data_IF_976468601347
#
_entry.id   IF_976468601347
#
_cell.length_a   1.000
_cell.length_b   1.000
_cell.length_c   1.000
_cell.angle_alpha   90.00
_cell.angle_beta   90.00
_cell.angle_gamma   90.00
#
_symmetry.space_group_name_H-M   'P 1'
#
loop_
_entity.id
_entity.type
_entity.pdbx_description
1 polymer ?
#
# COMPACT_ATOMS: atom_id res chain seq x y z
N UNK A 1 20.55 -19.82 -30.90
CA UNK A 1 19.38 -19.30 -30.21
C UNK A 1 20.11 -17.63 -29.63
N UNK A 2 19.39 -16.40 -30.01
CA UNK A 2 19.79 -15.25 -29.51
C UNK A 2 19.48 -14.80 -27.69
N UNK A 3 20.31 -14.85 -26.84
CA UNK A 3 19.73 -14.24 -25.77
C UNK A 3 19.24 -12.67 -25.59
N UNK A 4 17.92 -12.92 -25.38
CA UNK A 4 17.20 -11.70 -25.41
C UNK A 4 16.78 -10.75 -24.47
N UNK A 5 17.97 -11.75 -23.09
CA UNK A 5 18.01 -10.65 -21.96
C UNK A 5 19.48 -10.41 -21.58
N UNK A 6 19.35 -9.03 -20.98
CA UNK A 6 20.67 -8.37 -20.96
C UNK A 6 20.56 -7.62 -19.47
N UNK A 7 21.08 -6.57 -19.31
CA UNK A 7 21.48 -5.56 -18.67
C UNK A 7 20.13 -5.71 -17.20
N UNK A 8 20.87 -5.52 -16.08
CA UNK A 8 19.91 -6.26 -14.70
C UNK A 8 18.85 -8.03 -15.01
N UNK A 9 19.51 -8.15 -16.49
CA UNK A 9 18.41 -9.70 -16.45
C UNK A 9 16.85 -9.51 -17.28
N UNK A 10 17.27 -8.29 -18.01
CA UNK A 10 15.70 -7.69 -18.60
C UNK A 10 15.31 -7.73 -20.09
N UNK A 11 14.33 -7.93 -20.39
CA UNK A 11 14.10 -7.95 -21.74
C UNK A 11 15.15 -6.85 -23.03
N UNK A 12 15.48 -7.34 -23.60
CA UNK A 12 16.60 -6.30 -24.91
C UNK A 12 15.38 -6.61 -26.50
N UNK A 13 15.31 -5.40 -26.92
CA UNK A 13 14.41 -5.48 -28.33
C UNK A 13 15.81 -5.40 -29.40
N UNK A 14 15.92 -6.16 -29.64
CA UNK A 14 17.04 -5.92 -30.89
C UNK A 14 16.45 -5.20 -31.72
N UNK A 15 15.71 -4.73 -32.50
CA UNK A 15 15.01 -3.94 -33.34
C UNK A 15 15.18 -2.46 -33.16
N UNK A 16 14.34 -2.13 -31.88
CA UNK A 16 14.50 -0.93 -31.55
C UNK A 16 15.95 -0.25 -30.90
N UNK A 17 16.64 -1.37 -30.03
CA UNK A 17 17.97 -1.10 -29.20
C UNK A 17 17.40 -0.71 -28.35
N UNK A 18 16.22 -0.85 -27.35
CA UNK A 18 15.92 -0.60 -26.46
C UNK A 18 15.71 -1.69 -25.38
N UNK A 19 15.91 -1.57 -24.19
CA UNK A 19 15.54 -2.29 -23.00
C UNK A 19 14.37 -2.05 -22.17
N UNK A 20 13.26 -3.10 -22.01
CA UNK A 20 12.16 -3.04 -21.46
C UNK A 20 12.75 -3.35 -19.43
N UNK A 21 12.81 -2.24 -18.85
CA UNK A 21 13.05 -2.13 -17.83
C UNK A 21 11.34 -2.39 -16.58
N UNK A 22 10.86 -3.02 -17.00
CA UNK A 22 9.39 -3.50 -16.25
C UNK A 22 8.21 -2.87 -16.79
N UNK A 23 8.37 -1.27 -16.02
CA UNK A 23 8.06 -0.38 -16.37
C UNK A 23 8.12 1.15 -17.66
N UNK A 24 9.39 0.25 -18.06
CA UNK A 24 9.53 1.63 -19.24
C UNK A 24 10.18 1.21 -20.38
N UNK A 25 10.69 1.21 -21.32
CA UNK A 25 11.35 1.63 -22.28
C UNK A 25 12.48 2.30 -21.69
N UNK A 26 14.06 2.00 -21.75
CA UNK A 26 15.12 2.33 -21.60
C UNK A 26 15.90 2.61 -22.76
N UNK A 27 16.68 3.49 -23.29
CA UNK A 27 17.74 3.71 -23.62
C UNK A 27 18.68 3.92 -23.45
N UNK A 28 19.80 2.58 -23.55
CA UNK A 28 20.98 2.50 -23.23
C UNK A 28 22.22 3.50 -23.79
N UNK A 29 21.81 4.11 -24.73
CA UNK A 29 22.39 5.13 -25.50
C UNK A 29 22.24 6.56 -24.62
N UNK A 30 20.88 6.83 -24.70
CA UNK A 30 20.93 7.72 -23.86
C UNK A 30 21.12 7.79 -22.65
N UNK A 31 21.51 6.94 -21.65
CA UNK A 31 20.86 6.40 -20.26
C UNK A 31 19.84 7.22 -19.79
N UNK A 32 18.87 6.99 -20.49
CA UNK A 32 17.49 7.28 -19.62
C UNK A 32 16.17 6.48 -20.33
N UNK A 33 15.14 6.91 -19.93
CA UNK A 33 13.82 6.00 -20.51
C UNK A 33 13.32 6.95 -21.96
N UNK A 34 12.71 6.62 -22.76
CA UNK A 34 12.12 7.08 -23.84
C UNK A 34 10.41 7.89 -23.19
N UNK A 35 10.01 7.30 -22.17
CA UNK A 35 8.83 7.80 -21.46
C UNK A 35 8.92 8.35 -20.10
N UNK A 36 8.13 9.02 -20.26
CA UNK A 36 8.29 9.92 -18.84
C UNK A 36 7.54 8.97 -17.78
N UNK A 37 7.97 8.82 -16.57
CA UNK A 37 7.31 8.57 -15.13
C UNK A 37 5.96 8.91 -15.12
N UNK A 38 5.89 7.89 -14.42
CA UNK A 38 4.59 8.34 -13.75
C UNK A 38 4.11 8.84 -12.32
N UNK A 39 5.28 8.70 -11.75
CA UNK A 39 5.78 9.50 -10.54
C UNK A 39 6.29 11.02 -11.07
N UNK A 40 5.66 11.86 -10.51
CA UNK A 40 5.76 13.42 -10.84
C UNK A 40 7.15 13.64 -10.42
N UNK A 41 8.09 13.28 -9.61
CA UNK A 41 8.91 13.31 -8.44
C UNK A 41 8.20 14.59 -6.94
N UNK A 42 9.63 15.20 -6.51
CA UNK A 42 9.17 15.62 -5.49
C UNK A 42 9.88 17.23 -5.37
N UNK A 43 9.16 18.11 -5.08
CA UNK A 43 9.92 19.65 -5.26
C UNK A 43 11.48 19.66 -4.29
N UNK A 44 11.35 19.21 -3.39
CA UNK A 44 12.35 19.06 -2.45
C UNK A 44 13.63 18.28 -2.98
N UNK A 45 13.26 17.18 -3.91
CA UNK A 45 14.05 16.35 -4.82
C UNK A 45 14.13 17.09 -6.03
N UNK A 46 14.98 17.90 -7.03
CA UNK A 46 15.18 18.38 -8.10
C UNK A 46 15.62 17.39 -9.37
N UNK A 47 16.20 15.88 -8.81
CA UNK A 47 16.56 14.93 -9.61
C UNK A 47 15.24 14.21 -9.65
N UNK A 48 14.52 14.04 -8.96
CA UNK A 48 13.27 13.50 -8.91
C UNK A 48 11.96 13.87 -10.07
N UNK A 49 12.17 15.25 -10.46
CA UNK A 49 11.22 15.78 -11.32
C UNK A 49 12.02 15.77 -12.99
N UNK A 50 13.14 15.22 -13.03
CA UNK A 50 13.77 13.97 -14.52
C UNK A 50 13.08 12.81 -14.41
N UNK A 51 11.92 13.27 -15.02
CA UNK A 51 10.40 11.63 -15.09
C UNK A 51 11.47 10.73 -16.04
N UNK A 52 12.35 11.32 -17.07
CA UNK A 52 13.33 10.57 -17.81
C UNK A 52 14.40 9.29 -17.06
N UNK A 53 14.98 9.48 -16.27
CA UNK A 53 15.78 9.07 -15.14
C UNK A 53 16.09 7.55 -14.74
N UNK A 54 16.81 6.80 -15.19
CA UNK A 54 16.90 5.30 -14.44
C UNK A 54 17.47 5.19 -13.47
N UNK A 55 17.06 5.04 -12.18
CA UNK A 55 18.09 5.07 -10.89
C UNK A 55 18.71 6.19 -11.10
N UNK A 56 18.24 7.68 -10.58
CA UNK A 56 18.76 8.86 -10.59
C UNK A 56 20.30 8.86 -11.09
N UNK A 57 20.70 8.53 -12.18
CA UNK A 57 21.47 8.80 -12.96
C UNK A 57 22.70 7.96 -12.40
N UNK A 58 22.57 6.98 -11.43
CA UNK A 58 23.84 6.17 -10.60
C UNK A 58 23.02 4.14 -10.99
N UNK A 59 23.15 4.17 -11.98
CA UNK A 59 22.76 2.74 -12.03
C UNK A 59 24.40 1.88 -12.03
N UNK A 60 24.86 2.51 -11.45
CA UNK A 60 26.38 1.59 -11.21
C UNK A 60 26.64 1.28 -9.98
N UNK A 61 25.51 2.33 -8.83
CA UNK A 61 25.24 1.81 -7.43
C UNK A 61 23.75 1.18 -7.36
N UNK A 62 22.94 1.90 -7.72
CA UNK A 62 21.68 1.18 -8.04
C UNK A 62 20.91 0.43 -8.97
N UNK A 63 19.97 -0.20 -8.32
CA UNK A 63 19.17 -1.06 -9.51
C UNK A 63 17.93 -0.72 -8.90
N UNK A 64 16.97 -0.48 -10.13
CA UNK A 64 15.55 -0.12 -10.00
C UNK A 64 15.03 -2.02 -10.08
N UNK A 65 14.39 -2.53 -8.63
CA UNK A 65 14.07 -3.69 -8.98
C UNK A 65 12.58 -4.21 -9.24
N UNK A 66 11.64 -3.30 -8.96
CA UNK A 66 10.12 -2.54 -9.34
C UNK A 66 9.95 -1.44 -10.15
N UNK A 67 10.63 -0.16 -9.97
CA UNK A 67 9.91 1.02 -10.14
C UNK A 67 8.93 1.49 -9.01
N UNK A 68 8.05 0.86 -7.92
CA UNK A 68 7.31 1.10 -6.87
C UNK A 68 7.58 -0.53 -6.17
N UNK A 69 7.32 -0.30 -4.88
CA UNK A 69 6.75 -1.16 -3.60
C UNK A 69 4.93 -0.80 -3.06
N UNK A 70 4.61 -1.96 -3.10
CA UNK A 70 3.50 -2.02 -2.24
C UNK A 70 3.71 -2.56 -0.78
N UNK A 71 3.15 -2.39 0.30
CA UNK A 71 3.08 -3.07 1.82
C UNK A 71 1.82 -3.29 2.28
N UNK A 72 1.33 -4.52 2.26
CA UNK A 72 0.30 -4.98 2.76
C UNK A 72 0.20 -5.52 4.35
N UNK A 73 -0.39 -4.36 4.67
CA UNK A 73 -0.71 -4.67 6.42
C UNK A 73 -2.25 -5.63 7.03
N UNK A 74 -1.86 -6.51 7.18
CA UNK A 74 -3.17 -7.07 7.52
C UNK A 74 -4.04 -6.93 8.50
N UNK A 75 -5.40 -6.84 8.93
CA UNK A 75 -6.51 -7.19 9.92
C UNK A 75 -6.19 -8.30 11.19
N UNK A 76 -7.00 -7.70 12.21
CA UNK A 76 -7.12 -9.20 13.21
C UNK A 76 -7.60 -10.00 12.60
N UNK A 77 -7.49 -11.30 13.20
CA UNK A 77 -7.80 -12.33 12.74
C UNK A 77 -7.35 -12.80 11.62
N UNK A 78 -6.50 -13.10 11.59
CA UNK A 78 -6.58 -14.45 10.04
C UNK A 78 -7.17 -14.95 9.25
N UNK A 79 -7.10 -15.08 8.05
CA UNK A 79 -8.56 -15.88 7.04
C UNK A 79 -8.53 -17.25 7.92
N UNK A 80 -9.65 -18.39 7.89
CA UNK A 80 -9.75 -19.38 8.69
C UNK A 80 -8.77 -20.31 7.41
N UNK A 81 -9.62 -20.24 6.15
CA UNK A 81 -8.52 -20.69 4.87
C UNK A 81 -7.81 -21.52 5.02
N UNK A 82 -6.45 -20.29 5.44
CA UNK A 82 -5.35 -20.81 5.54
C UNK A 82 -4.87 -20.88 6.96
N UNK A 83 -4.85 -22.31 7.08
CA UNK A 83 -4.12 -22.35 8.47
C UNK A 83 -2.50 -22.07 8.60
N UNK A 84 -2.39 -21.29 8.42
CA UNK A 84 -0.72 -20.81 8.56
C UNK A 84 -1.20 -18.86 10.11
N UNK A 85 -2.03 -18.84 9.95
CA UNK A 85 -2.21 -17.57 10.75
C UNK A 85 -1.74 -16.26 10.66
N UNK A 86 -1.56 -16.05 8.89
CA UNK A 86 -0.60 -15.19 8.89
C UNK A 86 -1.22 -14.28 7.60
N UNK A 87 -2.38 -14.14 6.85
CA UNK A 87 -2.56 -13.31 6.06
C UNK A 87 -4.04 -13.68 5.70
N UNK A 88 -4.87 -11.63 6.14
CA UNK A 88 -6.48 -11.87 5.32
C UNK A 88 -6.53 -11.60 4.03
N UNK A 89 -5.39 -11.50 3.53
CA UNK A 89 -5.41 -11.16 1.65
C UNK A 89 -5.58 -12.38 1.33
N UNK A 90 -6.61 -12.76 0.29
CA UNK A 90 -6.53 -13.67 -0.37
C UNK A 90 -5.40 -13.83 -1.41
N UNK A 91 -5.07 -14.91 -2.05
CA UNK A 91 -3.94 -14.86 -3.37
C UNK A 91 -4.24 -13.82 -4.23
N UNK A 92 -5.66 -14.10 -5.01
CA UNK A 92 -6.43 -13.49 -6.03
C UNK A 92 -6.25 -11.88 -5.92
N UNK A 93 -6.46 -11.30 -4.68
CA UNK A 93 -6.36 -9.91 -4.10
C UNK A 93 -4.74 -9.71 -4.26
N UNK A 94 -4.02 -10.29 -3.79
CA UNK A 94 -2.53 -9.99 -3.39
C UNK A 94 -2.07 -9.72 -4.90
N UNK A 95 -2.56 -10.96 -5.79
CA UNK A 95 -2.34 -10.86 -7.31
C UNK A 95 -3.01 -9.56 -8.31
N UNK A 96 -4.45 -9.02 -7.55
CA UNK A 96 -4.63 -7.45 -8.08
C UNK A 96 -4.01 -6.53 -8.06
N UNK A 97 -3.41 -6.67 -6.38
CA UNK A 97 -2.51 -4.92 -6.30
C UNK A 97 -1.60 -5.11 -6.25
N UNK A 98 -0.62 -6.49 -6.83
CA UNK A 98 0.24 -6.29 -7.82
C UNK A 98 0.11 -5.81 -9.34
N UNK A 99 -0.86 -6.47 -10.03
CA UNK A 99 -1.53 -5.55 -11.35
C UNK A 99 -1.78 -4.69 -10.90
N UNK A 100 -2.35 -4.02 -10.21
CA UNK A 100 -3.34 -2.51 -10.37
C UNK A 100 -1.90 -1.49 -10.17
N UNK A 101 -0.69 -1.76 -9.67
CA UNK A 101 0.29 -0.99 -9.65
C UNK A 101 1.26 -1.18 -10.24
N UNK A 102 1.24 -2.81 -10.74
CA UNK A 102 2.34 -3.22 -11.38
C UNK A 102 3.62 -3.14 -10.92
N UNK A 103 3.37 -3.92 -9.92
CA UNK A 103 4.61 -3.53 -8.35
C UNK A 103 4.55 -5.10 -7.63
N UNK A 104 5.83 -5.69 -7.07
CA UNK A 104 5.73 -6.20 -6.00
C UNK A 104 5.30 -5.71 -4.65
N UNK A 105 4.61 -6.96 -4.15
CA UNK A 105 3.38 -6.68 -2.89
C UNK A 105 4.60 -7.44 -2.34
N UNK A 106 4.57 -6.64 -0.67
CA UNK A 106 4.91 -7.61 0.39
C UNK A 106 3.43 -7.02 1.52
N UNK A 107 3.63 -8.62 1.25
CA UNK A 107 2.64 -8.88 2.60
C UNK A 107 3.68 -8.62 4.16
N UNK A 108 2.89 -8.08 5.10
CA UNK A 108 3.76 -7.88 6.03
C UNK A 108 3.61 -8.85 7.54
N UNK A 109 4.40 -9.11 7.94
CA UNK A 109 3.94 -10.20 9.35
C UNK A 109 4.19 -9.93 10.23
N UNK A 110 2.55 -9.88 10.75
CA UNK A 110 2.54 -9.30 12.57
C UNK A 110 1.22 -10.41 12.81
N UNK A 111 0.71 -10.22 14.11
CA UNK A 111 0.18 -11.52 14.60
C UNK A 111 -1.66 -11.46 14.41
N UNK A 112 -1.75 -10.58 13.90
CA UNK A 112 -3.28 -9.76 13.97
C UNK A 112 -3.78 -9.74 15.26
N UNK A 113 -3.15 -9.85 16.72
CA UNK A 113 -3.86 -9.57 18.05
C UNK A 113 -4.29 -8.56 17.91
N UNK A 114 -5.40 -8.66 19.12
CA UNK A 114 -6.62 -7.45 19.11
C UNK A 114 -6.21 -6.44 20.36
N UNK A 115 -4.57 -6.22 20.86
CA UNK A 115 -4.34 -5.39 22.33
C UNK A 115 -3.66 -4.25 21.60
N UNK A 116 -3.44 -3.18 22.09
CA UNK A 116 -2.81 -1.73 21.84
C UNK A 116 -1.17 -2.27 21.80
N UNK A 117 -1.14 -2.89 22.70
CA UNK A 117 0.75 -3.55 22.98
C UNK A 117 1.22 -3.85 21.69
N UNK A 118 0.25 -5.19 20.97
CA UNK A 118 0.56 -5.52 19.78
C UNK A 118 0.39 -5.04 18.37
N UNK A 119 -0.41 -4.15 18.84
CA UNK A 119 -0.26 -3.31 17.88
C UNK A 119 0.80 -2.00 17.82
N UNK A 120 1.19 -1.65 18.44
CA UNK A 120 2.57 -0.96 18.71
C UNK A 120 3.89 -1.49 18.63
N UNK A 121 3.73 -2.79 18.72
CA UNK A 121 5.04 -3.80 18.61
C UNK A 121 4.85 -4.06 17.00
N UNK A 122 3.91 -3.92 16.58
CA UNK A 122 3.62 -4.54 15.14
C UNK A 122 4.07 -3.60 14.31
N UNK A 123 4.16 -2.16 14.57
CA UNK A 123 4.09 -1.19 14.01
C UNK A 123 5.73 -0.82 13.97
N UNK A 124 5.98 -0.86 15.43
CA UNK A 124 7.50 -0.75 15.09
C UNK A 124 8.45 -1.73 14.53
N UNK A 125 7.78 -3.11 14.23
CA UNK A 125 8.74 -4.28 13.66
C UNK A 125 8.77 -3.64 12.09
N UNK A 126 7.36 -3.66 11.62
CA UNK A 126 7.26 -3.47 10.20
C UNK A 126 7.84 -1.92 9.65
N UNK A 127 7.56 -1.27 11.04
CA UNK A 127 8.12 0.02 10.38
C UNK A 127 9.88 -0.09 10.07
N UNK A 128 10.62 -0.70 10.79
CA UNK A 128 12.04 -0.57 11.37
C UNK A 128 12.22 -1.81 9.43
N UNK A 129 11.21 -2.57 9.25
CA UNK A 129 11.09 -3.20 7.68
C UNK A 129 11.16 -2.43 6.38
N UNK A 130 10.52 -1.21 6.45
CA UNK A 130 10.15 -0.05 5.39
C UNK A 130 11.21 0.52 5.68
N UNK A 131 11.26 1.42 6.71
CA UNK A 131 12.49 2.29 6.50
C UNK A 131 14.04 1.39 6.15
N UNK A 132 14.09 0.29 6.75
CA UNK A 132 15.58 -0.19 5.96
C UNK A 132 15.14 -0.62 4.25
N UNK A 133 14.16 -0.72 3.71
CA UNK A 133 14.18 -1.00 2.39
C UNK A 133 14.18 0.26 1.80
N UNK A 134 13.10 1.49 2.37
CA UNK A 134 13.51 2.85 2.42
C UNK A 134 15.43 3.44 1.95
N UNK A 135 16.07 2.88 3.14
CA UNK A 135 17.27 3.35 2.95
C UNK A 135 18.24 2.88 1.63
N UNK A 136 18.01 1.58 1.29
CA UNK A 136 18.19 0.99 0.14
C UNK A 136 17.82 1.30 -0.49
N UNK A 137 16.37 2.40 -0.78
CA UNK A 137 15.82 2.39 -1.85
C UNK A 137 15.12 4.07 -1.99
N UNK A 138 16.07 4.83 -1.73
CA UNK A 138 15.54 5.98 -0.74
C UNK A 138 14.15 7.12 -1.33
N UNK A 139 14.40 6.67 -2.94
CA UNK A 139 13.49 7.54 -3.84
C UNK A 139 12.41 6.62 -4.48
N UNK A 140 12.29 5.56 -3.73
CA UNK A 140 11.04 4.89 -4.21
C UNK A 140 9.28 4.68 -3.36
N UNK A 141 9.07 5.64 -4.02
CA UNK A 141 6.98 5.44 -3.18
C UNK A 141 7.00 4.66 -2.36
N UNK A 142 6.96 4.85 -0.74
CA UNK A 142 6.06 4.19 0.41
C UNK A 142 5.15 4.07 -0.25
N UNK A 143 3.99 3.12 -0.34
CA UNK A 143 2.77 2.98 -0.63
C UNK A 143 1.90 2.10 0.63
N UNK A 144 1.06 2.01 1.70
CA UNK A 144 0.72 1.73 2.33
C UNK A 144 -0.79 1.04 2.11
N UNK A 145 -1.52 -0.29 2.11
CA UNK A 145 -2.76 -0.71 2.32
C UNK A 145 -2.86 -1.57 3.65
N UNK A 146 -3.66 -1.09 4.10
CA UNK A 146 -3.97 -1.50 5.44
C UNK A 146 -5.43 -1.80 5.72
N UNK A 147 -5.98 -2.78 6.55
CA UNK A 147 -7.32 -3.40 6.63
C UNK A 147 -7.74 -3.21 8.32
N UNK A 148 -8.38 -3.01 8.73
CA UNK A 148 -8.84 -3.46 9.79
C UNK A 148 -8.42 -2.52 11.00
N UNK A 149 -8.20 -3.02 12.05
CA UNK A 149 -7.01 -2.66 12.39
C UNK A 149 -5.54 -2.35 12.57
N UNK A 150 -5.17 -3.58 11.27
CA UNK A 150 -3.84 -3.21 10.37
C UNK A 150 -3.63 -1.55 9.70
N UNK A 151 -4.94 -1.14 9.87
CA UNK A 151 -4.92 0.72 9.59
C UNK A 151 -4.50 1.55 10.45
N UNK A 152 -4.99 1.13 11.76
CA UNK A 152 -3.94 1.61 12.67
C UNK A 152 -2.50 1.74 12.79
N UNK A 153 -2.16 0.35 12.74
CA UNK A 153 -0.64 0.05 12.69
C UNK A 153 -0.43 0.62 11.53
N UNK A 154 -0.91 0.83 10.23
CA UNK A 154 -0.23 1.30 9.20
C UNK A 154 -0.16 3.54 9.19
N UNK A 155 -1.38 3.89 10.26
CA UNK A 155 -1.28 5.27 10.68
C UNK A 155 0.06 4.83 11.81
N UNK A 156 0.29 4.14 12.68
CA UNK A 156 1.77 4.76 13.69
C UNK A 156 2.62 4.70 12.23
N UNK A 157 2.66 3.35 11.55
CA UNK A 157 4.25 3.45 10.90
C UNK A 157 4.49 4.81 10.01
N UNK A 158 3.22 5.77 9.49
CA UNK A 158 3.19 6.73 8.77
C UNK A 158 4.06 8.10 9.81
N UNK A 159 3.56 7.55 11.10
CA UNK A 159 4.06 8.58 11.66
C UNK A 159 5.40 8.43 12.10
N UNK A 160 5.47 7.30 12.39
CA UNK A 160 7.10 6.63 12.63
C UNK A 160 8.05 7.07 11.67
N UNK A 161 7.78 7.07 10.42
CA UNK A 161 8.58 7.37 9.20
C UNK A 161 8.87 8.95 9.11
N UNK A 162 7.79 9.44 9.12
CA UNK A 162 7.70 10.82 9.27
C UNK A 162 8.76 11.68 10.55
N UNK A 163 8.90 10.88 11.80
CA UNK A 163 9.72 11.03 12.44
C UNK A 163 11.31 10.70 12.06
N UNK A 164 11.54 10.30 10.87
CA UNK A 164 12.80 9.88 10.37
C UNK A 164 12.88 10.83 9.02
N UNK A 165 11.93 11.89 8.81
CA UNK A 165 12.10 12.16 7.50
C UNK A 165 11.89 11.68 6.29
N UNK A 166 10.68 10.88 6.42
CA UNK A 166 10.49 9.86 4.84
C UNK A 166 9.04 10.14 4.90
N UNK A 167 8.53 10.57 3.85
CA UNK A 167 7.04 10.67 3.90
C UNK A 167 6.49 9.32 3.02
N UNK A 168 5.36 9.00 3.20
CA UNK A 168 4.51 7.76 2.59
C UNK A 168 3.66 8.48 1.82
N UNK A 169 3.43 7.86 0.49
CA UNK A 169 3.04 8.75 -0.46
C UNK A 169 1.51 8.37 -0.71
N UNK A 170 1.54 7.24 -0.58
CA UNK A 170 -0.18 6.79 -0.47
C UNK A 170 -0.21 5.80 1.14
N UNK A 171 -1.31 6.28 1.54
CA UNK A 171 -1.98 5.02 2.43
C UNK A 171 -3.62 4.82 2.45
N UNK A 172 -3.69 3.34 1.89
CA UNK A 172 -5.26 3.18 1.66
C UNK A 172 -5.91 2.43 3.36
N UNK A 173 -6.51 2.92 4.19
CA UNK A 173 -6.54 2.59 5.13
C UNK A 173 -8.56 2.03 4.92
N UNK A 174 -8.60 0.49 5.02
CA UNK A 174 -9.63 0.13 4.79
C UNK A 174 -10.77 -1.13 5.76
N UNK A 175 -12.05 -0.45 6.09
CA UNK A 175 -12.68 -0.85 7.15
C UNK A 175 -11.94 -0.74 8.37
N UNK A 176 -10.99 0.54 8.71
CA UNK A 176 -10.05 0.89 9.63
C UNK A 176 -11.40 1.62 10.93
N UNK A 177 -11.38 0.95 12.07
CA UNK A 177 -11.73 1.97 13.06
C UNK A 177 -11.13 2.78 13.35
N UNK A 178 -11.63 4.12 13.39
CA UNK A 178 -11.20 5.10 13.62
C UNK A 178 -10.69 5.34 15.63
N UNK A 179 -9.91 5.44 15.74
CA UNK A 179 -9.25 5.46 17.70
C UNK A 179 -8.72 6.69 17.64
N UNK A 180 -8.43 6.20 18.73
CA UNK A 180 -6.71 7.03 19.29
C UNK A 180 -5.77 7.43 18.48
N UNK A 181 -5.30 6.22 17.14
CA UNK A 181 -4.76 6.57 16.53
C UNK A 181 -4.55 7.58 15.25
N UNK A 182 -4.46 8.83 15.88
CA UNK A 182 -4.39 9.86 14.40
C UNK A 182 -2.79 9.88 13.83
N UNK A 183 -3.42 10.22 12.50
CA UNK A 183 -2.05 10.61 11.70
C UNK A 183 -1.62 12.11 11.77
N UNK A 184 -0.51 12.30 12.64
CA UNK A 184 0.16 13.62 12.92
C UNK A 184 0.92 13.86 11.91
N UNK A 185 0.98 13.56 10.83
CA UNK A 185 1.78 13.96 9.66
C UNK A 185 1.18 14.20 8.37
N UNK A 186 1.44 14.57 7.02
CA UNK A 186 1.19 15.12 6.04
C UNK A 186 1.34 13.82 5.29
N UNK A 187 0.65 13.07 4.26
CA UNK A 187 0.50 11.91 3.29
C UNK A 187 1.12 12.73 2.17
N UNK A 188 1.25 11.98 0.93
CA UNK A 188 0.42 11.98 -0.10
C UNK A 188 -0.82 12.16 -0.56
N UNK A 189 -1.08 10.75 -0.31
CA UNK A 189 -2.71 10.57 -0.26
C UNK A 189 -2.88 9.65 0.52
N UNK A 190 -4.08 10.12 1.55
CA UNK A 190 -4.68 9.44 2.24
C UNK A 190 -6.30 8.91 1.76
N UNK A 191 -6.56 7.53 1.45
CA UNK A 191 -7.80 7.45 1.11
C UNK A 191 -8.39 6.27 2.13
N UNK A 192 -9.40 6.99 2.77
CA UNK A 192 -10.08 5.61 3.96
C UNK A 192 -11.47 5.26 3.03
N UNK A 193 -11.64 3.83 3.23
CA UNK A 193 -12.88 2.71 2.64
C UNK A 193 -13.62 2.45 3.42
N UNK A 194 -14.86 2.77 3.52
CA UNK A 194 -15.87 2.26 4.77
C UNK A 194 -17.27 2.11 4.11
N UNK A 195 -18.16 1.27 5.08
CA UNK A 195 -19.34 1.09 5.15
C UNK A 195 -19.94 1.23 5.87
N UNK A 196 -20.72 2.63 6.48
CA UNK A 196 -21.60 2.42 7.23
C UNK A 196 -22.53 1.81 7.99
N UNK A 197 -22.54 0.77 7.83
CA UNK A 197 -23.42 -0.33 8.25
C UNK A 197 -22.24 -1.71 9.33
N UNK A 198 -20.53 -1.42 8.90
CA UNK A 198 -19.68 -2.38 9.08
C UNK A 198 -20.00 -2.26 11.17
N UNK A 199 -20.45 -2.54 11.51
CA UNK A 199 -20.21 -3.17 13.03
C UNK A 199 -18.91 -3.50 13.70
N UNK A 200 -17.99 -3.77 12.73
CA UNK A 200 -17.12 -4.14 13.24
C UNK A 200 -15.68 -2.63 13.68
N UNK A 201 -15.70 -2.16 11.83
CA UNK A 201 -15.50 -0.87 12.38
C UNK A 201 -15.63 -0.21 13.09
N UNK A 202 -16.92 0.41 12.99
CA UNK A 202 -17.62 0.99 14.17
C UNK A 202 -17.96 0.97 15.63
N UNK A 203 -16.98 -0.67 16.13
CA UNK A 203 -17.13 -0.77 17.29
C UNK A 203 -15.71 -1.15 18.15
N UNK A 204 -14.72 -1.54 17.12
CA UNK A 204 -13.73 -1.54 16.65
C UNK A 204 -13.40 -2.98 17.85
N UNK A 205 -14.30 -3.70 17.14
CA UNK A 205 -14.03 -5.27 18.02
C UNK A 205 -15.34 -5.70 18.70
N UNK A 206 -15.68 -4.41 19.54
CA UNK A 206 -16.34 -4.78 21.01
C UNK A 206 -17.89 -5.37 20.41
N UNK A 207 -18.41 -5.99 21.24
CA UNK A 207 -19.95 -6.06 20.79
C UNK A 207 -20.40 -4.90 21.31
N UNK A 208 -21.74 -4.84 20.86
CA UNK A 208 -22.59 -4.38 20.91
C UNK A 208 -22.74 -3.32 22.05
N UNK A 209 -23.35 -2.20 22.50
CA UNK A 209 -23.33 -1.81 23.74
C UNK A 209 -22.47 -1.34 25.14
N UNK A 210 -21.10 -1.45 24.17
CA UNK A 210 -19.70 -0.95 24.77
C UNK A 210 -19.57 0.56 23.95
N UNK A 211 -19.91 1.81 25.15
CA UNK A 211 -20.24 3.23 24.68
C UNK A 211 -18.19 3.44 24.19
N UNK A 212 -18.50 3.70 22.72
CA UNK A 212 -18.11 4.97 22.61
C UNK A 212 -18.20 5.78 21.17
N UNK A 213 -18.90 7.05 20.52
CA UNK A 213 -19.18 6.86 19.47
C UNK A 213 -17.90 7.07 18.59
N UNK A 214 -17.04 6.17 18.03
CA UNK A 214 -16.49 6.32 17.34
C UNK A 214 -16.43 7.18 15.86
N UNK A 215 -16.23 8.34 15.23
CA UNK A 215 -15.94 9.27 13.69
C UNK A 215 -16.06 8.09 12.93
N UNK A 216 -16.61 8.16 11.58
CA UNK A 216 -16.24 6.82 10.60
C UNK A 216 -15.60 7.45 9.73
N UNK A 217 -14.64 8.41 9.90
CA UNK A 217 -13.68 9.26 8.67
C UNK A 217 -12.81 9.80 9.48
N UNK A 218 -11.34 9.53 9.05
CA UNK A 218 -10.34 9.98 8.92
C UNK A 218 -10.31 11.81 8.66
N UNK A 219 -9.81 12.63 9.54
CA UNK A 219 -10.14 14.03 9.28
C UNK A 219 -8.79 13.99 7.96
N UNK A 220 -8.63 14.37 6.76
CA UNK A 220 -7.59 14.71 6.26
C UNK A 220 -7.50 13.73 5.06
N UNK A 221 -8.48 12.86 5.31
CA UNK A 221 -8.62 11.31 4.24
C UNK A 221 -9.73 12.10 3.08
N UNK A 222 -9.21 11.41 2.09
CA UNK A 222 -10.62 11.02 1.26
C UNK A 222 -11.28 9.81 1.77
N UNK A 223 -12.35 10.40 2.20
CA UNK A 223 -13.46 9.20 3.20
C UNK A 223 -14.27 8.65 2.00
N UNK A 224 -13.76 7.88 1.14
CA UNK A 224 -14.87 6.69 0.49
C UNK A 224 -16.20 6.07 0.84
N UNK A 225 -17.44 5.90 0.87
CA UNK A 225 -18.28 5.32 1.52
C UNK A 225 -18.70 4.17 0.11
N UNK A 226 -18.32 2.96 0.69
CA UNK A 226 -18.94 2.03 -0.06
C UNK A 226 -20.10 1.41 0.58
N UNK A 227 -20.86 1.45 -1.19
CA UNK A 227 -22.66 1.19 -0.85
C UNK A 227 -22.82 -0.88 -0.85
N UNK A 228 -22.92 -1.50 -0.46
CA UNK A 228 -23.58 -2.75 -0.47
C UNK A 228 -24.21 -3.15 -0.59
N UNK A 229 -24.50 -4.78 -1.14
CA UNK A 229 -26.13 -5.18 -1.25
C UNK A 229 -27.10 -5.19 0.31
N UNK A 230 -27.95 -5.00 0.43
CA UNK A 230 -28.88 -5.61 1.57
C UNK A 230 -28.53 -6.50 2.23
N UNK A 231 -28.08 -7.78 1.76
CA UNK A 231 -27.58 -8.94 2.50
C UNK A 231 -26.31 -8.30 3.09
N UNK A 232 -25.28 -7.48 3.25
CA UNK A 232 -24.06 -7.43 3.79
C UNK A 232 -24.79 -6.27 4.69
N UNK A 233 -25.94 -5.48 4.74
CA UNK A 233 -26.47 -5.03 6.06
C UNK A 233 -26.45 -5.95 7.27
N UNK A 234 -26.80 -6.33 6.61
CA UNK A 234 -27.54 -7.64 8.44
C UNK A 234 -26.55 -8.83 8.92
N UNK A 235 -24.83 -8.28 7.87
CA UNK A 235 -24.21 -9.30 8.21
C UNK A 235 -22.77 -8.41 8.45
N UNK A 236 -22.62 -8.06 9.69
CA UNK A 236 -21.82 -6.59 10.16
C UNK A 236 -20.59 -7.35 10.02
N UNK A 237 -19.53 -8.54 10.55
CA UNK A 237 -18.66 -9.38 9.74
C UNK A 237 -18.49 -9.95 8.56
N UNK A 238 -19.56 -9.87 7.59
CA UNK A 238 -19.58 -9.86 6.13
C UNK A 238 -19.15 -8.91 5.64
N UNK A 239 -19.78 -7.72 6.11
CA UNK A 239 -19.58 -6.21 5.64
C UNK A 239 -18.28 -5.94 5.43
N UNK A 240 -17.62 -5.73 6.94
CA UNK A 240 -16.32 -5.76 7.16
C UNK A 240 -15.63 -7.02 6.24
N UNK A 241 -15.06 -7.89 6.23
CA UNK A 241 -14.47 -8.85 5.58
C UNK A 241 -14.47 -8.51 3.98
N UNK A 242 -15.74 -8.11 3.22
CA UNK A 242 -15.88 -7.69 1.98
C UNK A 242 -15.28 -6.75 1.72
N UNK A 243 -14.47 -5.88 2.24
CA UNK A 243 -14.45 -4.48 2.15
C UNK A 243 -12.85 -4.46 1.72
N UNK A 244 -11.94 -5.55 2.22
CA UNK A 244 -10.51 -5.87 2.12
C UNK A 244 -9.91 -6.42 1.03
N UNK A 245 -10.82 -7.76 0.84
CA UNK A 245 -10.36 -8.85 -0.36
C UNK A 245 -11.29 -8.41 -1.54
N UNK A 246 -12.11 -7.55 -1.69
CA UNK A 246 -13.37 -7.76 -2.75
C UNK A 246 -12.65 -6.62 -3.93
N UNK A 247 -12.20 -7.08 -5.04
CA UNK A 247 -11.91 -6.68 -6.45
C UNK A 247 -12.94 -5.55 -6.77
N UNK A 248 -13.78 -6.17 -7.02
CA UNK A 248 -15.06 -5.29 -7.48
C UNK A 248 -15.23 -4.08 -6.63
N UNK A 249 -15.29 -4.14 -6.11
CA UNK A 249 -15.56 -2.64 -4.51
C UNK A 249 -14.37 -2.34 -4.99
N UNK A 250 -13.07 -2.48 -5.01
CA UNK A 250 -11.65 -1.44 -5.11
C UNK A 250 -11.84 -0.95 -6.78
N UNK A 251 -12.29 -1.61 -7.73
CA UNK A 251 -12.18 -1.36 -8.92
C UNK A 251 -13.26 0.00 -8.87
N UNK A 252 -14.29 -0.32 -8.48
CA UNK A 252 -15.58 0.81 -8.36
C UNK A 252 -14.98 2.29 -7.54
N UNK A 253 -14.43 1.73 -6.54
CA UNK A 253 -14.51 2.36 -5.32
C UNK A 253 -12.92 3.18 -4.76
N UNK A 254 -12.01 2.43 -5.41
CA UNK A 254 -10.85 3.20 -5.35
C UNK A 254 -9.99 3.23 -6.57
N UNK A 255 -9.79 2.56 -7.43
CA UNK A 255 -8.95 2.64 -8.54
C UNK A 255 -8.93 4.22 -9.22
N UNK A 256 -10.56 4.34 -9.32
CA UNK A 256 -10.89 5.64 -10.05
C UNK A 256 -10.29 7.13 -9.22
N UNK A 257 -10.04 6.48 -7.69
CA UNK A 257 -9.21 7.82 -6.89
C UNK A 257 -7.76 7.89 -6.64
N UNK A 258 -6.98 7.02 -7.33
CA UNK A 258 -5.97 6.40 -7.62
C UNK A 258 -4.83 6.95 -8.74
N UNK A 259 -6.08 7.44 -9.80
CA UNK A 259 -5.77 7.54 -11.28
C UNK A 259 -5.43 9.51 -11.33
#
# INVERSE_FOLDING_TARGET
>A
MSNNFRYSGEYWDNTTKLQYLRARWYDPNLGRFINEDTYEGQLDNPLSLNLYTYTHNNPLRYTDPSGHKVFLIHGTFANPEKNDGKSTWTSEFVDYVRKLFNEPVKEENWTGENNTKARSEAAQDIFNDIYQWHLDNPYEPIRLVAHSHGGNVGIMITNLLAEKDVKVDTLITIATPVREYKLETEVGQHIQVYNKYDGVQNHGGSLPGGGAAYDREFKGAENVEVKLSLWYYFRPIQSHSVMHTNIDIWKKYIVPILN
#
